data_IF_050838367492
#
_entry.id   IF_050838367492
#
_cell.length_a   1.000
_cell.length_b   1.000
_cell.length_c   1.000
_cell.angle_alpha   90.00
_cell.angle_beta   90.00
_cell.angle_gamma   90.00
#
_symmetry.space_group_name_H-M   'P 1'
#
loop_
_entity.id
_entity.type
_entity.pdbx_description
1 polymer ?
#
# COMPACT_ATOMS: atom_id res chain seq x y z
N UNK A 1 -30.22 0.33 -9.93
CA UNK A 1 -30.63 -1.11 -9.63
C UNK A 1 -32.00 -1.45 -10.03
N UNK A 2 -32.34 -2.09 -10.88
CA UNK A 2 -33.70 -2.38 -11.22
C UNK A 2 -34.00 -4.23 -11.15
N UNK A 3 -34.83 -4.09 -10.49
CA UNK A 3 -35.35 -5.49 -9.85
C UNK A 3 -36.83 -5.77 -10.15
N UNK A 4 -36.97 -6.63 -11.01
CA UNK A 4 -38.11 -7.51 -10.94
C UNK A 4 -39.03 -8.35 -9.93
N UNK A 5 -39.99 -8.63 -9.71
CA UNK A 5 -40.88 -9.39 -8.77
C UNK A 5 -40.62 -10.57 -8.89
N UNK A 6 -40.34 -11.10 -7.43
CA UNK A 6 -40.17 -12.62 -7.28
C UNK A 6 -40.88 -13.47 -8.35
N UNK A 7 -41.05 -14.15 -9.53
CA UNK A 7 -42.13 -15.74 -9.63
C UNK A 7 -41.49 -16.84 -8.72
N UNK A 8 -42.93 -17.01 -8.31
CA UNK A 8 -42.59 -17.94 -7.20
C UNK A 8 -43.27 -19.05 -7.77
N UNK A 9 -42.32 -20.23 -7.65
CA UNK A 9 -42.98 -22.05 -8.39
C UNK A 9 -43.31 -22.36 -6.67
N UNK A 10 -43.02 -22.33 -5.93
CA UNK A 10 -43.71 -23.14 -4.98
C UNK A 10 -43.11 -22.52 -3.48
N UNK A 11 -43.79 -21.88 -2.31
CA UNK A 11 -43.75 -21.16 -1.11
C UNK A 11 -42.61 -21.60 -0.54
N UNK A 12 -42.08 -21.26 -0.08
CA UNK A 12 -40.87 -21.16 1.15
C UNK A 12 -40.67 -20.43 2.31
N UNK A 13 -40.58 -20.36 3.16
CA UNK A 13 -40.32 -19.16 4.76
C UNK A 13 -38.87 -19.29 4.61
N UNK A 14 -38.16 -19.59 4.86
CA UNK A 14 -36.66 -19.98 4.80
C UNK A 14 -35.63 -20.85 4.21
N UNK A 15 -34.62 -20.53 3.54
CA UNK A 15 -33.74 -21.47 2.95
C UNK A 15 -33.03 -22.17 4.41
N UNK A 16 -33.22 -23.70 3.61
CA UNK A 16 -32.29 -24.60 4.48
C UNK A 16 -31.22 -25.06 4.11
N UNK A 17 -30.13 -24.64 4.71
CA UNK A 17 -28.35 -24.68 4.42
C UNK A 17 -28.04 -26.10 4.86
N UNK A 18 -27.49 -26.97 4.10
CA UNK A 18 -26.83 -27.98 4.20
C UNK A 18 -25.50 -27.92 3.95
N UNK A 19 -24.75 -26.74 4.02
CA UNK A 19 -23.17 -26.98 3.63
C UNK A 19 -22.06 -26.65 4.58
N UNK A 20 -22.81 -27.17 6.03
CA UNK A 20 -22.05 -27.67 7.10
C UNK A 20 -21.51 -29.37 6.91
N UNK A 21 -22.17 -30.13 6.43
CA UNK A 21 -22.16 -31.20 6.07
C UNK A 21 -22.11 -31.96 4.68
N UNK A 22 -22.42 -30.70 3.53
CA UNK A 22 -22.04 -31.17 2.06
C UNK A 22 -21.80 -30.46 1.31
N UNK A 23 -21.18 -30.67 0.30
CA UNK A 23 -21.22 -29.59 -0.71
C UNK A 23 -21.31 -29.35 -1.92
N UNK A 24 -22.47 -30.83 -1.80
CA UNK A 24 -22.98 -31.42 -3.02
C UNK A 24 -24.75 -31.52 -2.67
N UNK A 25 -25.56 -31.11 -3.43
CA UNK A 25 -27.53 -31.26 -2.75
C UNK A 25 -28.09 -31.09 -4.25
N UNK A 26 -29.01 -32.01 -4.14
CA UNK A 26 -30.63 -31.66 -4.87
C UNK A 26 -31.46 -30.83 -4.48
N UNK A 27 -31.46 -29.99 -5.40
CA UNK A 27 -32.56 -28.56 -5.36
C UNK A 27 -33.39 -28.51 -6.06
N UNK A 28 -34.17 -27.89 -6.10
CA UNK A 28 -35.62 -27.29 -6.73
C UNK A 28 -35.43 -25.50 -6.42
N UNK A 29 -35.64 -24.84 -7.11
CA UNK A 29 -35.64 -23.63 -7.77
C UNK A 29 -37.30 -23.02 -6.77
N UNK A 30 -37.26 -22.81 -5.60
CA UNK A 30 -38.47 -21.70 -4.86
C UNK A 30 -38.99 -20.67 -6.01
N UNK A 31 -38.63 -19.83 -5.80
CA UNK A 31 -38.18 -18.44 -6.64
C UNK A 31 -37.06 -18.11 -7.60
N UNK A 32 -37.67 -16.79 -8.72
CA UNK A 32 -36.55 -16.21 -9.19
C UNK A 32 -36.87 -14.82 -9.03
N UNK A 33 -36.21 -13.99 -9.73
CA UNK A 33 -35.87 -12.92 -10.36
C UNK A 33 -34.85 -12.54 -11.65
N UNK A 34 -35.17 -11.54 -12.08
CA UNK A 34 -34.22 -11.14 -13.16
C UNK A 34 -33.85 -9.33 -12.00
N UNK A 35 -32.70 -8.81 -12.13
CA UNK A 35 -31.66 -7.60 -11.74
C UNK A 35 -31.53 -7.26 -12.80
N UNK A 36 -31.63 -6.06 -13.20
CA UNK A 36 -30.41 -5.82 -13.97
C UNK A 36 -29.51 -4.17 -13.35
N UNK A 37 -28.50 -4.04 -13.56
CA UNK A 37 -27.56 -3.45 -12.92
C UNK A 37 -26.38 -2.60 -13.90
N UNK A 38 -26.42 -1.83 -14.20
CA UNK A 38 -25.55 -0.67 -15.13
C UNK A 38 -25.22 -1.20 -16.38
N UNK A 39 -26.21 -1.79 -16.89
CA UNK A 39 -26.90 -2.16 -18.05
C UNK A 39 -26.54 -3.76 -18.49
N UNK A 40 -26.22 -4.46 -16.90
CA UNK A 40 -26.22 -6.06 -17.10
C UNK A 40 -27.37 -6.66 -16.63
N UNK A 41 -27.73 -7.52 -16.75
CA UNK A 41 -28.52 -8.70 -16.12
C UNK A 41 -28.06 -9.69 -15.63
N UNK A 42 -28.13 -10.28 -14.42
CA UNK A 42 -28.64 -11.42 -13.59
C UNK A 42 -29.55 -11.59 -13.12
N UNK A 43 -29.85 -12.94 -12.77
CA UNK A 43 -30.73 -13.66 -12.24
C UNK A 43 -30.68 -13.96 -10.93
N UNK A 44 -31.51 -13.66 -9.56
CA UNK A 44 -31.37 -14.15 -8.03
C UNK A 44 -32.22 -15.63 -8.05
N UNK A 45 -31.64 -16.74 -7.22
CA UNK A 45 -32.56 -18.10 -7.48
C UNK A 45 -32.23 -18.36 -5.82
N UNK A 46 -33.49 -18.68 -5.50
CA UNK A 46 -33.86 -18.99 -4.18
C UNK A 46 -34.16 -20.74 -3.93
N UNK A 47 -33.62 -21.85 -3.38
CA UNK A 47 -33.72 -22.92 -3.71
C UNK A 47 -34.65 -23.61 -2.22
N UNK A 48 -35.28 -24.67 -2.33
CA UNK A 48 -35.87 -24.90 -1.20
C UNK A 48 -34.52 -25.44 0.22
N UNK A 49 -33.37 -26.31 -0.66
CA UNK A 49 -32.51 -26.04 -0.07
C UNK A 49 -30.81 -25.69 -0.86
N UNK A 50 -30.41 -25.86 0.03
CA UNK A 50 -28.75 -25.40 -0.70
C UNK A 50 -27.67 -25.94 0.33
N UNK A 51 -26.44 -25.90 -0.43
CA UNK A 51 -25.31 -26.15 0.19
C UNK A 51 -24.24 -25.37 -0.06
N UNK A 52 -25.03 -24.17 -0.83
CA UNK A 52 -23.94 -22.38 -0.59
C UNK A 52 -23.85 -21.80 0.53
N UNK A 53 -23.27 -21.41 0.88
CA UNK A 53 -23.01 -20.16 2.29
C UNK A 53 -23.21 -19.12 1.19
N UNK A 54 -24.22 -18.26 1.90
CA UNK A 54 -24.72 -17.18 1.64
C UNK A 54 -23.78 -15.75 2.67
N UNK A 55 -23.31 -14.80 1.66
CA UNK A 55 -22.68 -13.72 2.58
C UNK A 55 -23.05 -13.42 3.74
N UNK A 56 -22.60 -14.10 4.59
CA UNK A 56 -22.90 -13.27 5.97
C UNK A 56 -21.47 -13.37 7.22
N UNK A 57 -21.32 -12.59 8.35
CA UNK A 57 -21.10 -12.98 9.47
C UNK A 57 -19.43 -12.28 9.13
N UNK A 58 -19.34 -11.76 7.75
CA UNK A 58 -17.82 -11.33 7.55
C UNK A 58 -17.02 -12.28 6.24
N UNK A 59 -17.76 -13.64 6.31
CA UNK A 59 -17.75 -14.27 5.20
C UNK A 59 -18.40 -14.56 4.44
N UNK A 60 -17.35 -14.51 3.05
CA UNK A 60 -17.95 -14.48 1.55
C UNK A 60 -18.67 -15.40 1.09
N UNK A 61 -19.90 -15.05 0.27
CA UNK A 61 -20.61 -16.56 0.13
C UNK A 61 -19.93 -17.49 -0.77
N UNK A 62 -20.22 -18.51 -1.53
CA UNK A 62 -20.09 -19.43 -2.27
C UNK A 62 -19.52 -19.06 -3.59
N UNK A 63 -19.00 -19.76 -4.21
CA UNK A 63 -19.47 -19.63 -5.67
C UNK A 63 -19.36 -21.38 -6.11
N UNK A 64 -19.74 -21.71 -7.66
CA UNK A 64 -19.55 -22.98 -7.56
C UNK A 64 -21.14 -23.19 -8.74
N UNK A 65 -21.36 -24.42 -9.27
CA UNK A 65 -22.19 -24.94 -10.08
C UNK A 65 -23.64 -25.56 -9.90
N UNK A 66 -24.76 -25.06 -10.56
CA UNK A 66 -25.89 -26.09 -10.32
C UNK A 66 -26.09 -26.76 -12.17
N UNK A 67 -26.47 -28.07 -12.07
CA UNK A 67 -26.65 -28.71 -13.26
C UNK A 67 -28.01 -28.84 -12.91
N UNK A 68 -28.52 -29.72 -14.31
CA UNK A 68 -29.48 -30.53 -15.27
C UNK A 68 -29.01 -31.73 -16.09
N UNK A 69 -29.53 -32.23 -16.59
CA UNK A 69 -30.10 -33.50 -17.41
C UNK A 69 -29.23 -32.42 -18.40
N UNK A 70 -29.55 -31.16 -18.95
CA UNK A 70 -29.34 -30.57 -20.19
C UNK A 70 -28.60 -29.12 -19.83
N UNK A 71 -28.58 -28.55 -18.42
CA UNK A 71 -27.81 -27.33 -18.51
C UNK A 71 -26.65 -27.12 -17.54
N UNK A 72 -25.96 -26.40 -17.35
CA UNK A 72 -24.67 -26.27 -16.72
C UNK A 72 -24.25 -24.71 -16.50
N UNK A 73 -24.92 -24.19 -15.28
CA UNK A 73 -24.93 -23.27 -14.95
C UNK A 73 -24.75 -22.31 -14.01
N UNK A 74 -23.58 -21.41 -13.78
CA UNK A 74 -22.41 -21.04 -12.79
C UNK A 74 -23.30 -20.01 -11.67
N UNK A 75 -22.82 -20.51 -10.45
CA UNK A 75 -23.49 -19.42 -9.17
C UNK A 75 -22.13 -18.93 -9.19
N UNK A 76 -22.22 -17.17 -9.65
CA UNK A 76 -21.06 -16.24 -9.30
C UNK A 76 -21.09 -15.51 -7.93
N UNK A 77 -22.51 -15.94 -7.17
CA UNK A 77 -21.92 -15.22 -5.89
C UNK A 77 -23.60 -15.57 -5.00
N UNK A 78 -23.16 -16.01 -3.66
CA UNK A 78 -24.88 -15.97 -2.78
C UNK A 78 -24.70 -14.95 -1.39
N UNK A 79 -25.49 -14.77 -1.52
CA UNK A 79 -25.71 -13.32 -0.95
C UNK A 79 -27.38 -14.29 0.22
N UNK A 80 -27.15 -13.49 1.28
CA UNK A 80 -27.99 -14.15 2.24
C UNK A 80 -29.02 -12.58 2.83
N UNK A 81 -30.05 -12.61 2.64
CA UNK A 81 -31.08 -11.60 3.20
C UNK A 81 -32.48 -11.97 2.87
N UNK A 82 -32.88 -11.36 4.50
CA UNK A 82 -34.53 -11.90 5.16
C UNK A 82 -34.98 -13.54 5.51
N UNK A 83 -33.67 -14.39 5.96
CA UNK A 83 -33.39 -15.42 6.04
C UNK A 83 -33.06 -16.50 4.90
N UNK A 84 -33.47 -15.82 3.41
CA UNK A 84 -33.25 -16.70 1.94
C UNK A 84 -32.02 -16.39 2.16
N UNK A 85 -31.59 -18.02 1.24
CA UNK A 85 -30.15 -17.59 0.36
C UNK A 85 -29.86 -17.49 -0.88
N UNK A 86 -29.22 -16.52 -1.59
CA UNK A 86 -29.71 -15.98 -2.87
C UNK A 86 -28.56 -16.57 -3.81
N UNK A 87 -29.04 -16.91 -5.03
CA UNK A 87 -27.69 -17.72 -6.11
C UNK A 87 -27.98 -16.87 -7.10
N UNK A 88 -26.74 -15.79 -6.99
CA UNK A 88 -27.14 -14.81 -8.55
C UNK A 88 -25.92 -15.80 -9.58
N UNK A 89 -26.63 -15.84 -10.65
CA UNK A 89 -26.49 -16.46 -11.89
C UNK A 89 -26.51 -15.43 -12.91
N UNK A 90 -25.76 -15.76 -13.80
CA UNK A 90 -25.74 -14.80 -15.53
C UNK A 90 -26.65 -15.29 -16.20
N UNK A 91 -27.52 -16.72 -16.17
CA UNK A 91 -28.18 -17.19 -17.14
C UNK A 91 -29.35 -17.76 -16.66
N UNK A 92 -30.90 -17.93 -16.81
CA UNK A 92 -31.72 -18.32 -16.10
C UNK A 92 -32.11 -19.54 -17.01
N UNK A 93 -32.18 -20.73 -16.17
CA UNK A 93 -32.27 -22.06 -16.26
C UNK A 93 -33.71 -22.17 -17.79
N UNK A 94 -33.38 -23.06 -18.66
CA UNK A 94 -34.44 -22.61 -19.86
C UNK A 94 -36.05 -23.38 -19.01
N UNK A 95 -35.45 -24.25 -18.16
CA UNK A 95 -36.39 -24.85 -17.14
C UNK A 95 -36.35 -24.75 -15.77
N UNK A 96 -36.78 -23.75 -14.88
CA UNK A 96 -36.44 -23.12 -13.78
C UNK A 96 -36.97 -24.27 -12.82
N UNK A 97 -38.23 -25.21 -13.12
CA UNK A 97 -38.88 -25.82 -12.46
C UNK A 97 -38.20 -27.08 -12.31
N UNK A 98 -37.19 -27.45 -12.93
CA UNK A 98 -36.36 -28.65 -13.00
C UNK A 98 -35.61 -28.95 -11.48
N UNK A 99 -35.37 -30.39 -11.50
CA UNK A 99 -34.50 -31.02 -10.46
C UNK A 99 -32.89 -30.74 -11.03
N UNK A 100 -32.28 -29.75 -9.84
CA UNK A 100 -30.78 -29.57 -9.89
C UNK A 100 -30.01 -29.61 -8.90
N UNK A 101 -28.84 -30.39 -9.46
CA UNK A 101 -27.58 -30.67 -8.44
C UNK A 101 -26.82 -29.56 -8.47
N UNK A 102 -26.55 -28.77 -7.42
CA UNK A 102 -26.17 -28.02 -6.58
C UNK A 102 -25.00 -28.74 -6.22
N UNK A 103 -23.76 -27.64 -6.74
CA UNK A 103 -22.54 -28.00 -6.63
C UNK A 103 -21.55 -26.92 -6.20
N UNK A 104 -21.25 -27.18 -5.06
CA UNK A 104 -20.25 -25.65 -4.58
C UNK A 104 -18.94 -26.18 -4.88
N UNK A 105 -18.26 -25.33 -5.47
CA UNK A 105 -16.67 -24.75 -5.48
C UNK A 105 -16.09 -25.49 -4.31
N UNK A 106 -15.33 -26.65 -4.30
CA UNK A 106 -14.39 -27.19 -3.25
C UNK A 106 -13.47 -26.33 -2.66
N UNK A 107 -12.50 -25.93 -3.64
CA UNK A 107 -11.29 -25.13 -3.48
C UNK A 107 -11.61 -23.80 -3.05
N UNK A 108 -12.51 -23.59 -3.10
CA UNK A 108 -12.94 -22.20 -3.14
C UNK A 108 -13.64 -21.76 -1.31
N UNK A 109 -14.33 -22.77 -1.09
CA UNK A 109 -14.96 -23.54 -0.26
C UNK A 109 -14.03 -23.25 1.22
N UNK A 110 -13.13 -24.58 1.14
CA UNK A 110 -11.97 -24.79 1.57
C UNK A 110 -10.65 -23.73 1.81
N UNK A 111 -10.58 -23.06 0.61
CA UNK A 111 -9.89 -22.05 1.31
C UNK A 111 -10.07 -21.04 2.16
N UNK A 112 -12.00 -20.69 1.67
CA UNK A 112 -12.76 -19.45 2.91
C UNK A 112 -12.45 -20.42 4.40
N UNK A 113 -12.87 -22.08 4.70
CA UNK A 113 -13.33 -22.10 5.72
C UNK A 113 -11.90 -22.28 6.16
N UNK A 114 -10.87 -22.37 6.05
CA UNK A 114 -9.23 -22.16 6.44
C UNK A 114 -9.10 -20.75 7.06
N UNK A 115 -9.27 -19.77 6.30
CA UNK A 115 -9.17 -18.32 6.59
C UNK A 115 -10.36 -17.76 7.92
N UNK A 116 -11.32 -18.36 7.25
CA UNK A 116 -12.05 -18.39 9.14
C UNK A 116 -11.97 -19.09 10.12
N UNK A 117 -11.16 -20.12 10.43
CA UNK A 117 -10.81 -20.70 11.39
C UNK A 117 -9.36 -19.95 11.92
N UNK A 118 -8.35 -19.54 10.46
CA UNK A 118 -7.45 -19.05 11.20
C UNK A 118 -8.18 -17.82 11.68
N UNK A 119 -8.86 -16.95 11.19
CA UNK A 119 -9.23 -15.98 12.24
C UNK A 119 -9.89 -16.14 13.44
N UNK A 120 -10.57 -17.25 13.73
CA UNK A 120 -10.75 -17.67 15.26
C UNK A 120 -9.02 -17.81 16.07
N UNK A 121 -8.28 -18.66 15.46
CA UNK A 121 -7.21 -18.80 16.11
C UNK A 121 -6.56 -17.52 16.16
N UNK A 122 -6.52 -16.74 15.54
CA UNK A 122 -5.86 -15.27 15.55
C UNK A 122 -6.33 -14.63 16.59
N UNK A 123 -7.79 -14.49 16.45
CA UNK A 123 -8.47 -13.37 17.75
C UNK A 123 -8.12 -14.27 19.21
N UNK A 124 -7.76 -15.22 18.97
CA UNK A 124 -7.27 -15.83 20.52
C UNK A 124 -5.95 -15.95 20.65
N UNK A 125 -5.46 -15.45 19.87
CA UNK A 125 -3.87 -15.08 19.98
C UNK A 125 -3.33 -13.83 20.22
N UNK A 126 -4.64 -12.81 19.96
CA UNK A 126 -4.24 -11.14 20.13
C UNK A 126 -4.88 -11.10 21.83
N UNK A 127 -5.90 -11.99 22.03
CA UNK A 127 -5.85 -11.35 23.44
C UNK A 127 -5.00 -11.67 24.38
N UNK A 128 -4.04 -13.38 23.71
CA UNK A 128 -3.11 -13.78 24.99
C UNK A 128 -1.95 -12.78 24.46
N UNK A 129 -2.01 -11.95 23.33
CA UNK A 129 -0.35 -11.22 23.15
C UNK A 129 -0.64 -9.60 24.15
N UNK A 130 -1.95 -9.13 23.16
CA UNK A 130 -2.53 -7.55 23.76
C UNK A 130 -3.13 -7.77 24.66
N UNK A 131 -4.22 -8.47 25.38
CA UNK A 131 -5.24 -8.50 26.40
C UNK A 131 -6.28 -8.62 25.98
N UNK A 132 -7.04 -8.90 27.59
CA UNK A 132 -8.56 -8.95 27.05
C UNK A 132 -9.42 -8.27 26.73
N UNK A 133 -8.68 -6.93 26.48
CA UNK A 133 -9.48 -5.89 25.84
C UNK A 133 -9.86 -5.55 24.30
N UNK A 134 -8.87 -6.41 23.69
CA UNK A 134 -9.40 -7.27 22.43
C UNK A 134 -10.64 -7.85 21.86
N UNK A 135 -11.40 -6.79 21.16
CA UNK A 135 -12.64 -6.94 20.63
C UNK A 135 -13.01 -7.23 19.23
N UNK A 136 -13.61 -8.22 18.69
CA UNK A 136 -13.58 -7.83 17.42
C UNK A 136 -14.73 -6.81 16.73
N UNK A 137 -14.62 -5.88 15.82
CA UNK A 137 -15.15 -4.63 15.89
C UNK A 137 -15.31 -5.08 13.64
N UNK A 138 -15.11 -5.78 13.37
CA UNK A 138 -14.86 -6.13 11.89
C UNK A 138 -14.04 -7.37 11.58
N UNK A 139 -15.04 -8.34 10.41
CA UNK A 139 -13.77 -9.43 9.97
C UNK A 139 -14.57 -9.38 8.29
N UNK A 140 -13.67 -9.74 7.49
CA UNK A 140 -13.87 -10.38 5.94
C UNK A 140 -13.44 -11.58 6.09
N UNK A 141 -13.41 -12.71 5.37
CA UNK A 141 -13.45 -13.72 4.97
C UNK A 141 -13.30 -13.98 3.54
N UNK A 142 -12.28 -14.04 2.95
CA UNK A 142 -12.64 -14.82 1.39
C UNK A 142 -11.48 -15.99 1.10
N UNK A 143 -11.72 -16.46 0.10
CA UNK A 143 -10.89 -17.57 -0.11
C UNK A 143 -9.29 -17.09 -0.43
N UNK A 144 -9.17 -16.05 -0.57
CA UNK A 144 -7.51 -15.23 -1.04
C UNK A 144 -6.92 -14.58 0.26
N UNK A 145 -7.95 -14.15 1.25
CA UNK A 145 -7.35 -12.98 2.15
C UNK A 145 -8.57 -13.22 3.18
N UNK A 146 -7.98 -13.41 4.72
CA UNK A 146 -8.58 -12.64 5.70
C UNK A 146 -8.21 -11.46 6.59
N UNK A 147 -9.58 -10.64 6.99
CA UNK A 147 -9.09 -9.28 7.37
C UNK A 147 -9.63 -9.20 8.70
N UNK A 148 -9.11 -8.72 9.94
CA UNK A 148 -10.11 -8.67 11.41
C UNK A 148 -9.51 -7.05 11.77
N UNK A 149 -10.97 -6.41 12.18
CA UNK A 149 -10.82 -5.47 12.83
C UNK A 149 -10.85 -5.55 14.28
N UNK A 150 -10.45 -4.80 15.18
CA UNK A 150 -10.27 -5.31 16.46
C UNK A 150 -9.88 -3.94 17.29
N UNK A 151 -10.18 -3.92 18.41
CA UNK A 151 -10.05 -2.59 19.44
C UNK A 151 -8.62 -2.84 20.22
N UNK A 152 -7.93 -1.78 19.57
CA UNK A 152 -6.83 -1.55 20.82
C UNK A 152 -5.78 -0.47 20.27
N UNK A 153 -5.34 0.62 21.21
CA UNK A 153 -5.06 1.68 21.33
C UNK A 153 -4.08 2.36 20.56
N UNK A 154 -2.94 1.02 20.38
CA UNK A 154 -1.63 1.26 19.99
C UNK A 154 -1.32 0.36 18.41
N UNK A 155 -0.80 0.88 17.73
CA UNK A 155 0.26 0.07 16.53
C UNK A 155 1.12 -1.00 17.11
N UNK A 156 0.99 -2.08 16.62
CA UNK A 156 1.18 -3.46 17.16
C UNK A 156 2.55 -3.34 16.77
N UNK A 157 3.63 -3.88 18.05
CA UNK A 157 5.33 -4.29 17.79
C UNK A 157 5.33 -5.39 16.48
N UNK A 158 6.09 -5.21 15.80
CA UNK A 158 6.81 -6.43 14.96
C UNK A 158 7.21 -7.38 15.60
N UNK A 159 7.61 -7.85 16.94
CA UNK A 159 7.11 -8.40 18.07
C UNK A 159 6.56 -8.93 18.39
N UNK A 160 5.13 -8.12 18.78
CA UNK A 160 3.86 -8.62 18.77
C UNK A 160 3.45 -9.00 18.06
N UNK A 161 3.62 -8.97 16.62
CA UNK A 161 2.82 -9.14 15.48
C UNK A 161 3.50 -11.02 14.89
N UNK A 162 4.59 -11.11 15.42
CA UNK A 162 5.53 -11.81 15.17
C UNK A 162 4.99 -13.27 16.34
N UNK A 163 4.92 -13.05 17.25
CA UNK A 163 4.06 -13.34 18.75
C UNK A 163 2.65 -14.37 18.26
N UNK A 164 1.38 -13.17 17.78
CA UNK A 164 0.93 -13.54 17.42
C UNK A 164 0.54 -14.51 16.23
N UNK A 165 1.25 -14.52 14.94
CA UNK A 165 2.01 -15.67 13.76
C UNK A 165 1.87 -16.73 14.59
N UNK A 166 3.22 -16.83 15.70
CA UNK A 166 3.97 -18.00 15.68
C UNK A 166 2.78 -19.04 16.82
N UNK A 167 1.86 -18.22 18.34
CA UNK A 167 0.72 -18.99 18.48
C UNK A 167 -0.22 -19.42 17.51
N UNK A 168 -0.57 -18.81 16.60
CA UNK A 168 -1.55 -19.39 15.53
C UNK A 168 -0.84 -20.57 14.79
N UNK A 169 0.13 -19.77 14.49
CA UNK A 169 0.78 -21.36 14.00
C UNK A 169 0.95 -22.84 14.35
N UNK A 170 1.61 -22.24 16.06
CA UNK A 170 0.89 -23.50 16.36
C UNK A 170 0.06 -24.22 16.70
N UNK A 171 -1.07 -23.28 17.01
CA UNK A 171 -2.55 -23.86 16.78
C UNK A 171 -2.42 -25.05 15.51
N UNK A 172 -2.19 -24.39 14.79
CA UNK A 172 -2.51 -24.80 13.08
C UNK A 172 -1.75 -26.48 13.18
N UNK A 173 -0.01 -26.67 13.89
CA UNK A 173 0.60 -27.85 13.51
C UNK A 173 -0.07 -28.90 15.00
N UNK A 174 -0.63 -28.02 15.70
CA UNK A 174 -1.54 -29.19 16.71
C UNK A 174 -2.65 -29.85 16.17
N UNK A 175 -3.29 -29.21 14.95
CA UNK A 175 -3.93 -30.01 14.04
C UNK A 175 -5.73 -30.35 15.29
N UNK A 176 -6.30 -29.48 15.93
CA UNK A 176 -7.44 -29.89 16.74
C UNK A 176 -8.13 -29.86 15.70
N UNK A 177 -9.39 -30.74 15.94
CA UNK A 177 -10.07 -31.07 15.14
C UNK A 177 -11.02 -30.48 15.35
N UNK A 178 -12.05 -29.85 14.08
CA UNK A 178 -13.38 -29.14 14.72
C UNK A 178 -14.21 -29.74 15.65
N UNK A 179 -14.75 -28.82 16.73
CA UNK A 179 -15.77 -29.30 17.43
C UNK A 179 -16.97 -28.47 17.61
N UNK A 180 -17.97 -28.90 17.32
CA UNK A 180 -19.18 -28.16 17.03
C UNK A 180 -20.70 -28.50 17.74
N UNK A 181 -21.39 -27.55 18.46
CA UNK A 181 -22.32 -28.11 18.84
C UNK A 181 -23.23 -26.88 18.40
N UNK A 182 -24.30 -27.01 17.49
CA UNK A 182 -25.00 -26.73 16.33
C UNK A 182 -26.34 -26.34 17.42
N UNK A 183 -26.94 -26.94 18.65
CA UNK A 183 -28.11 -26.85 19.30
C UNK A 183 -27.64 -26.26 21.12
N UNK A 184 -26.53 -25.57 21.18
CA UNK A 184 -25.93 -24.92 22.56
C UNK A 184 -26.95 -24.18 22.99
N UNK A 185 -26.79 -23.87 24.48
CA UNK A 185 -27.71 -22.93 24.57
C UNK A 185 -26.54 -21.68 24.98
N UNK A 186 -27.36 -20.60 25.00
CA UNK A 186 -26.59 -19.59 25.67
C UNK A 186 -26.09 -19.55 27.01
N UNK A 187 -26.66 -19.81 27.80
CA UNK A 187 -25.86 -20.24 28.78
C UNK A 187 -24.86 -21.41 29.03
N UNK A 188 -25.01 -22.11 28.17
CA UNK A 188 -23.77 -23.39 27.81
C UNK A 188 -22.72 -22.41 27.06
N UNK A 189 -22.80 -21.75 26.40
CA UNK A 189 -21.68 -21.09 25.36
C UNK A 189 -21.20 -20.43 26.47
N UNK A 190 -21.88 -19.46 27.30
CA UNK A 190 -21.27 -18.62 28.61
C UNK A 190 -20.30 -19.54 29.44
N UNK A 191 -20.87 -20.52 29.86
CA UNK A 191 -20.14 -21.61 30.61
C UNK A 191 -18.94 -21.88 30.18
N UNK A 192 -18.27 -22.34 28.48
CA UNK A 192 -17.46 -22.84 28.17
C UNK A 192 -16.49 -21.25 27.96
N UNK A 193 -16.97 -20.10 28.12
CA UNK A 193 -16.13 -19.22 28.22
C UNK A 193 -16.12 -18.76 26.56
N UNK A 194 -17.12 -19.43 25.59
CA UNK A 194 -17.24 -18.92 24.19
C UNK A 194 -17.42 -17.31 23.92
N UNK A 195 -16.27 -16.69 22.70
CA UNK A 195 -16.47 -15.23 22.36
C UNK A 195 -17.75 -15.18 21.54
N UNK A 196 -18.37 -13.80 22.13
CA UNK A 196 -19.91 -13.78 21.52
C UNK A 196 -19.27 -12.58 20.67
N UNK A 197 -19.98 -12.05 19.73
CA UNK A 197 -20.00 -10.31 19.22
C UNK A 197 -21.09 -9.63 19.91
N UNK A 198 -20.43 -8.07 19.89
CA UNK A 198 -21.42 -7.34 21.16
C UNK A 198 -21.91 -6.98 20.46
N UNK A 199 -23.16 -6.98 21.01
CA UNK A 199 -24.70 -6.31 19.99
C UNK A 199 -25.17 -7.04 19.77
N UNK A 200 -24.65 -8.48 19.02
CA UNK A 200 -25.30 -9.39 18.43
C UNK A 200 -26.60 -9.91 18.95
N UNK A 201 -27.60 -10.23 18.22
CA UNK A 201 -29.02 -10.94 19.29
C UNK A 201 -29.15 -12.36 18.83
N UNK A 202 -28.47 -12.80 19.41
CA UNK A 202 -28.39 -14.58 19.35
C UNK A 202 -29.84 -15.26 19.55
N UNK A 203 -30.53 -16.20 19.19
CA UNK A 203 -31.66 -16.48 19.02
C UNK A 203 -31.49 -17.63 20.62
N UNK A 204 -32.64 -18.82 20.77
CA UNK A 204 -32.35 -19.69 21.49
C UNK A 204 -31.62 -20.66 21.77
N UNK A 205 -30.86 -20.53 20.39
CA UNK A 205 -30.16 -21.87 20.19
C UNK A 205 -28.60 -21.50 19.27
N UNK A 206 -27.68 -21.62 19.55
CA UNK A 206 -26.28 -21.24 18.86
C UNK A 206 -25.47 -22.18 18.52
N UNK A 207 -24.71 -21.80 17.62
CA UNK A 207 -23.85 -22.55 17.13
C UNK A 207 -22.02 -22.11 17.86
N UNK A 208 -22.06 -23.19 18.36
CA UNK A 208 -20.75 -23.27 19.04
C UNK A 208 -19.85 -23.68 18.21
N UNK A 209 -18.15 -22.75 17.98
CA UNK A 209 -17.50 -23.88 17.31
C UNK A 209 -16.30 -23.52 17.96
N UNK A 210 -15.48 -24.63 18.35
CA UNK A 210 -14.17 -24.82 19.17
C UNK A 210 -13.13 -25.78 18.30
N UNK A 211 -11.86 -25.04 18.35
CA UNK A 211 -10.88 -25.71 17.79
C UNK A 211 -9.64 -25.77 19.37
N UNK A 212 -9.32 -26.83 19.87
CA UNK A 212 -8.35 -26.33 20.99
C UNK A 212 -9.35 -25.72 22.17
N UNK A 213 -8.07 -24.30 22.52
CA UNK A 213 -8.90 -23.45 23.35
C UNK A 213 -9.57 -22.16 22.96
N UNK A 214 -9.70 -22.10 21.87
CA UNK A 214 -10.21 -21.21 20.82
C UNK A 214 -12.20 -21.68 20.66
N UNK A 215 -12.68 -21.27 21.47
CA UNK A 215 -14.01 -21.15 21.22
C UNK A 215 -15.41 -19.84 21.48
N UNK A 216 -15.98 -20.22 19.91
CA UNK A 216 -16.40 -18.62 19.55
C UNK A 216 -17.89 -19.24 19.27
N UNK A 217 -19.16 -18.49 19.11
CA UNK A 217 -20.26 -18.43 18.51
C UNK A 217 -19.95 -17.85 17.20
N UNK A 218 -20.49 -18.95 15.83
CA UNK A 218 -20.19 -18.55 14.93
C UNK A 218 -21.11 -19.00 14.00
N UNK A 219 -21.91 -18.66 12.61
CA UNK A 219 -22.47 -19.07 11.73
C UNK A 219 -21.52 -19.59 10.28
N UNK A 220 -20.01 -19.29 10.50
CA UNK A 220 -19.88 -19.48 9.16
C UNK A 220 -19.14 -20.60 8.96
N UNK A 221 -18.85 -21.07 7.92
CA UNK A 221 -17.85 -22.29 7.46
C UNK A 221 -16.79 -22.26 7.80
N UNK A 222 -16.33 -23.76 8.27
CA UNK A 222 -14.59 -24.13 9.05
C UNK A 222 -14.27 -25.42 8.93
N UNK A 223 -13.12 -25.25 8.35
CA UNK A 223 -12.49 -26.64 7.91
C UNK A 223 -12.48 -27.23 9.21
N UNK A 224 -11.79 -28.81 9.09
CA UNK A 224 -12.51 -29.49 9.57
C UNK A 224 -11.02 -30.14 11.01
N UNK A 225 -10.07 -29.68 10.67
CA UNK A 225 -9.33 -30.00 11.41
C UNK A 225 -8.01 -28.75 11.07
N UNK A 226 -7.17 -27.71 12.31
CA UNK A 226 -6.57 -26.52 11.86
C UNK A 226 -5.15 -27.27 11.05
N UNK A 227 -5.13 -28.23 11.20
CA UNK A 227 -3.83 -28.31 10.05
C UNK A 227 -3.98 -28.14 8.20
N UNK A 228 -5.45 -28.37 8.00
CA UNK A 228 -6.02 -27.97 6.92
C UNK A 228 -5.09 -26.46 6.37
N UNK A 229 -5.31 -25.35 7.56
CA UNK A 229 -4.33 -24.15 7.35
C UNK A 229 -3.58 -23.86 6.55
N UNK A 230 -2.63 -24.80 6.83
CA UNK A 230 -1.16 -25.37 6.35
C UNK A 230 -0.26 -23.85 7.06
N UNK A 231 0.31 -22.58 6.47
CA UNK A 231 0.83 -21.75 6.76
C UNK A 231 -0.17 -20.50 7.27
N UNK A 232 0.07 -19.76 8.10
CA UNK A 232 -0.52 -18.18 8.39
C UNK A 232 0.98 -17.42 8.17
N UNK A 233 0.39 -16.24 7.55
CA UNK A 233 1.00 -15.37 7.23
C UNK A 233 0.47 -13.99 8.03
N UNK A 234 0.69 -13.23 8.32
CA UNK A 234 0.62 -12.19 8.46
C UNK A 234 1.12 -10.74 7.43
N UNK A 235 0.22 -10.24 6.76
CA UNK A 235 0.40 -9.38 5.82
C UNK A 235 0.96 -8.15 6.47
N UNK A 236 -0.26 -7.23 6.83
CA UNK A 236 -0.32 -5.85 7.08
C UNK A 236 -0.71 -5.81 8.49
N UNK A 237 -0.55 -4.83 9.42
CA UNK A 237 -1.20 -4.45 10.37
C UNK A 237 -1.25 -2.66 10.26
N UNK A 238 -2.45 -2.24 10.77
CA UNK A 238 -3.04 -0.69 10.16
C UNK A 238 -3.95 -0.28 11.02
N UNK A 239 -3.88 0.99 10.89
CA UNK A 239 -5.06 1.96 11.56
C UNK A 239 -6.68 2.11 11.01
N UNK A 240 -7.84 1.93 11.44
CA UNK A 240 -9.05 2.17 10.32
C UNK A 240 -9.40 3.36 11.39
N UNK A 241 -9.42 3.10 12.23
CA UNK A 241 -10.29 4.59 13.34
C UNK A 241 -9.62 4.68 14.57
N UNK A 242 -9.89 5.87 15.43
CA UNK A 242 -9.50 5.86 16.52
C UNK A 242 -9.52 4.54 18.04
N UNK A 243 -8.33 4.30 18.52
CA UNK A 243 -8.91 2.81 18.99
C UNK A 243 -9.16 1.51 18.15
N UNK A 244 -9.26 1.53 16.79
CA UNK A 244 -9.11 0.27 16.26
C UNK A 244 -8.47 -0.03 14.76
N UNK A 245 -7.78 -1.19 15.30
CA UNK A 245 -6.77 -2.17 14.38
C UNK A 245 -7.12 -2.77 13.27
N UNK A 246 -6.80 -3.28 12.32
CA UNK A 246 -7.00 -4.32 11.03
C UNK A 246 -5.11 -4.86 11.13
N UNK A 247 -5.99 -6.56 10.89
CA UNK A 247 -5.05 -6.84 10.62
C UNK A 247 -5.23 -7.56 9.28
N UNK A 248 -4.76 -8.36 8.45
CA UNK A 248 -5.00 -8.96 7.02
C UNK A 248 -3.35 -9.94 7.01
N UNK A 249 -4.41 -10.92 6.48
CA UNK A 249 -3.35 -12.47 7.02
C UNK A 249 -3.50 -13.47 5.93
N UNK A 250 -2.97 -13.91 5.25
CA UNK A 250 -3.05 -15.25 4.27
C UNK A 250 -2.62 -16.50 4.96
N UNK A 251 -3.53 -17.72 4.09
CA UNK A 251 -3.18 -18.97 5.13
C UNK A 251 -2.37 -20.03 3.38
N UNK A 252 -2.38 -20.84 3.65
CA UNK A 252 -2.18 -22.61 2.91
C UNK A 252 -1.05 -21.32 1.53
N UNK A 253 -1.62 -21.80 0.65
CA UNK A 253 -1.18 -21.80 -0.59
C UNK A 253 -0.74 -20.10 -1.19
N UNK A 254 -1.55 -19.04 -0.21
CA UNK A 254 -1.15 -17.81 -0.94
C UNK A 254 -0.02 -17.36 0.25
N UNK A 255 0.12 -17.74 1.61
CA UNK A 255 1.20 -17.57 2.31
C UNK A 255 2.76 -18.16 1.63
N UNK A 256 2.50 -19.49 1.19
CA UNK A 256 3.34 -20.05 0.61
C UNK A 256 4.33 -18.99 -0.20
N UNK A 257 3.25 -18.38 -1.43
CA UNK A 257 3.28 -17.61 -2.87
C UNK A 257 4.23 -16.08 -1.99
N UNK A 258 3.99 -15.69 -0.41
CA UNK A 258 4.35 -14.42 -0.46
C UNK A 258 6.18 -15.28 0.43
N UNK A 259 6.52 -16.60 0.37
CA UNK A 259 7.55 -16.88 1.00
C UNK A 259 8.57 -17.05 -0.46
N UNK A 260 8.30 -17.63 -0.94
CA UNK A 260 8.68 -17.74 -2.59
C UNK A 260 9.23 -16.36 -3.29
N UNK A 261 7.87 -15.91 -2.98
CA UNK A 261 8.18 -14.31 -3.70
C UNK A 261 9.24 -13.06 -2.70
N UNK A 262 9.79 -13.81 -1.17
CA UNK A 262 10.82 -12.99 -0.21
C UNK A 262 12.15 -13.59 -0.74
N UNK A 263 12.09 -15.23 -0.85
CA UNK A 263 13.18 -15.69 -1.21
C UNK A 263 13.78 -15.47 -3.24
N UNK A 264 13.13 -15.24 -3.86
CA UNK A 264 12.91 -14.86 -4.94
C UNK A 264 13.46 -13.47 -5.16
N UNK A 265 13.14 -12.83 -4.40
CA UNK A 265 14.03 -11.24 -4.01
C UNK A 265 15.20 -11.38 -3.53
N UNK A 266 15.26 -12.06 -2.51
CA UNK A 266 16.64 -12.00 -1.88
C UNK A 266 17.37 -12.64 -2.81
N UNK A 267 17.59 -13.63 -3.30
CA UNK A 267 18.11 -14.55 -4.40
C UNK A 267 18.38 -13.76 -5.66
N UNK A 268 17.37 -12.97 -6.03
CA UNK A 268 18.45 -11.73 -7.56
C UNK A 268 19.26 -10.76 -7.03
N UNK A 269 18.51 -9.38 -5.62
CA UNK A 269 19.70 -8.88 -5.10
C UNK A 269 21.17 -9.57 -4.21
N UNK A 270 21.10 -10.75 -4.19
CA UNK A 270 22.73 -11.74 -3.89
C UNK A 270 23.22 -11.86 -5.03
N UNK A 271 22.51 -12.39 -6.78
CA UNK A 271 22.86 -12.63 -7.72
C UNK A 271 23.47 -11.27 -8.33
N UNK A 272 22.86 -10.19 -7.89
CA UNK A 272 23.16 -8.28 -8.82
C UNK A 272 24.55 -8.87 -7.74
N UNK A 273 24.26 -8.74 -6.43
CA UNK A 273 25.52 -8.30 -5.79
C UNK A 273 26.64 -8.73 -6.18
N UNK A 274 26.48 -10.29 -6.84
CA UNK A 274 27.63 -11.28 -7.02
C UNK A 274 28.01 -11.47 -5.43
N UNK A 275 27.33 -11.48 -4.39
CA UNK A 275 27.47 -12.10 -3.02
C UNK A 275 26.45 -12.83 -2.33
N UNK A 276 26.46 -14.04 -1.79
CA UNK A 276 25.47 -14.43 -1.06
C UNK A 276 24.81 -14.14 0.40
N UNK A 277 26.18 -13.13 1.05
CA UNK A 277 26.02 -12.01 2.44
C UNK A 277 25.52 -10.88 1.96
N UNK A 278 24.33 -10.98 1.23
CA UNK A 278 23.14 -9.43 1.00
C UNK A 278 23.39 -8.69 1.93
N UNK A 279 23.28 -8.48 3.54
CA UNK A 279 23.63 -7.32 4.37
C UNK A 279 25.13 -6.81 4.15
N UNK A 280 25.83 -7.77 4.40
CA UNK A 280 27.43 -7.35 4.38
C UNK A 280 27.44 -6.51 2.93
N UNK A 281 27.30 -7.19 1.76
CA UNK A 281 27.29 -6.82 0.25
C UNK A 281 26.46 -5.29 0.34
N UNK A 282 25.66 -4.87 0.80
CA UNK A 282 24.62 -3.51 1.09
C UNK A 282 25.25 -2.41 1.85
N UNK A 283 25.34 -3.09 3.00
CA UNK A 283 26.44 -2.24 3.93
C UNK A 283 28.03 -2.06 3.52
N UNK A 284 28.88 -2.88 2.92
CA UNK A 284 30.29 -2.56 2.59
C UNK A 284 29.85 -1.33 0.86
N UNK A 285 28.64 -1.48 0.18
CA UNK A 285 28.36 -0.37 -1.01
C UNK A 285 28.37 0.65 -0.65
N UNK A 286 26.90 1.17 0.34
CA UNK A 286 27.16 1.93 1.22
C UNK A 286 28.27 2.71 1.88
N UNK A 287 28.98 2.41 2.25
CA UNK A 287 30.35 2.97 2.93
C UNK A 287 31.47 3.06 1.81
N UNK A 288 31.07 2.32 0.58
CA UNK A 288 32.20 2.41 -0.36
C UNK A 288 31.49 3.75 -1.19
N UNK A 289 30.01 4.20 -1.09
CA UNK A 289 29.59 4.99 -1.75
C UNK A 289 29.58 6.52 -1.17
N UNK A 290 29.86 6.21 0.28
CA UNK A 290 29.73 7.77 1.18
C UNK A 290 31.24 8.28 0.50
N UNK A 291 32.37 7.18 0.99
CA UNK A 291 33.79 7.57 0.43
C UNK A 291 34.10 8.14 -0.50
N UNK A 292 33.61 8.01 -1.60
CA UNK A 292 33.65 7.66 -2.92
C UNK A 292 33.09 9.60 -3.19
N UNK A 293 31.60 9.44 -2.57
CA UNK A 293 31.37 11.05 -2.39
C UNK A 293 32.09 11.82 -1.85
N UNK A 294 32.63 11.62 -1.15
CA UNK A 294 33.57 12.52 0.29
C UNK A 294 34.98 12.67 -0.77
N UNK A 295 35.55 11.71 -1.59
CA UNK A 295 36.51 11.83 -2.14
C UNK A 295 36.40 12.97 -3.76
N UNK A 296 35.05 12.43 -4.13
CA UNK A 296 34.38 13.35 -5.32
C UNK A 296 34.38 14.92 -4.99
N UNK A 297 33.81 15.01 -4.06
CA UNK A 297 33.89 16.49 -3.17
C UNK A 297 34.88 17.35 -2.90
N UNK A 298 35.71 16.33 -2.37
CA UNK A 298 37.61 17.13 -2.70
C UNK A 298 37.96 16.91 -3.55
N UNK A 299 38.00 16.64 -4.50
CA UNK A 299 38.30 16.59 -6.15
C UNK A 299 37.68 18.18 -6.76
N UNK A 300 36.78 18.37 -6.35
CA UNK A 300 35.62 19.31 -7.11
C UNK A 300 36.08 20.27 -6.09
N UNK A 301 36.70 20.48 -4.99
CA UNK A 301 37.26 21.55 -4.06
C UNK A 301 38.27 21.98 -4.39
N UNK A 302 39.34 20.98 -4.87
CA UNK A 302 40.44 21.33 -5.57
C UNK A 302 40.70 21.84 -6.85
N UNK A 303 39.93 21.47 -7.24
CA UNK A 303 39.53 21.86 -9.17
C UNK A 303 39.08 23.13 -8.94
N UNK A 304 38.17 23.23 -8.22
CA UNK A 304 37.54 24.52 -8.07
C UNK A 304 38.63 25.53 -7.26
N UNK A 305 38.92 25.35 -6.74
CA UNK A 305 40.41 26.35 -6.23
C UNK A 305 41.42 26.53 -6.94
N UNK A 306 41.92 25.45 -7.67
CA UNK A 306 43.02 25.79 -8.84
C UNK A 306 42.06 26.45 -10.34
N UNK A 307 41.28 26.51 -10.63
CA UNK A 307 40.23 27.43 -11.55
C UNK A 307 39.91 28.95 -10.78
N UNK A 308 39.59 28.71 -9.53
CA UNK A 308 39.89 30.50 -9.03
C UNK A 308 41.21 31.16 -9.73
N UNK A 309 42.09 30.63 -8.78
CA UNK A 309 43.54 31.05 -8.91
C UNK A 309 44.12 31.52 -10.40
N UNK A 310 43.20 30.24 -11.66
CA UNK A 310 43.73 30.84 -12.64
C UNK A 310 42.98 31.91 -13.26
N UNK A 311 41.84 32.04 -12.67
CA UNK A 311 41.10 33.36 -12.95
C UNK A 311 41.34 34.52 -12.54
N UNK A 312 41.40 34.33 -11.69
CA UNK A 312 42.29 35.53 -10.75
C UNK A 312 43.40 36.26 -11.18
N UNK A 313 44.70 35.49 -12.12
CA UNK A 313 45.79 35.68 -12.31
C UNK A 313 45.32 36.02 -13.93
N UNK A 314 44.54 35.39 -14.47
CA UNK A 314 44.38 36.47 -15.74
C UNK A 314 43.06 37.15 -16.01
N UNK A 315 42.75 37.85 -14.42
CA UNK A 315 41.83 38.88 -14.70
C UNK A 315 42.13 40.44 -13.74
N UNK A 316 42.90 41.05 -15.04
CA UNK A 316 43.48 42.50 -14.20
C UNK A 316 42.59 43.09 -13.29
N UNK A 317 43.17 44.10 -12.31
CA UNK A 317 41.97 45.48 -11.89
C UNK A 317 41.98 46.47 -12.75
N UNK A 318 40.45 46.97 -13.01
CA UNK A 318 41.00 47.69 -14.24
C UNK A 318 39.64 48.82 -13.70
N UNK A 319 39.83 49.76 -13.52
CA UNK A 319 39.07 50.65 -13.08
C UNK A 319 38.72 50.19 -11.75
N UNK A 320 39.18 49.89 -10.23
CA UNK A 320 38.49 49.39 -9.27
C UNK A 320 37.92 48.27 -9.46
N UNK A 321 38.02 47.60 -10.58
CA UNK A 321 37.05 46.35 -10.65
C UNK A 321 37.70 44.78 -11.24
N UNK A 322 37.44 43.77 -10.55
CA UNK A 322 38.20 42.46 -11.35
C UNK A 322 37.05 42.11 -12.09
N UNK A 323 36.65 42.16 -13.22
CA UNK A 323 35.40 41.75 -14.30
C UNK A 323 35.16 40.49 -14.62
N UNK A 324 34.56 39.36 -14.35
CA UNK A 324 34.36 38.46 -15.02
C UNK A 324 32.88 38.24 -15.33
N UNK A 325 32.78 38.30 -16.83
CA UNK A 325 31.53 37.98 -17.49
C UNK A 325 31.72 36.85 -18.69
N UNK A 326 30.70 35.83 -18.28
CA UNK A 326 31.37 34.63 -19.19
C UNK A 326 29.77 33.29 -19.26
N UNK A 327 29.86 32.84 -20.28
CA UNK A 327 28.89 31.48 -19.78
C UNK A 327 29.97 30.26 -19.43
N UNK A 328 29.53 29.54 -19.10
CA UNK A 328 29.69 27.98 -18.37
C UNK A 328 28.66 26.96 -18.61
N UNK A 329 29.28 25.63 -19.23
CA UNK A 329 28.53 24.61 -18.60
C UNK A 329 28.05 23.94 -17.33
N UNK A 330 28.80 24.21 -16.67
CA UNK A 330 29.51 23.74 -15.51
C UNK A 330 28.10 23.79 -14.60
N UNK A 331 27.73 22.92 -13.55
CA UNK A 331 26.48 22.57 -12.49
C UNK A 331 26.20 23.80 -11.62
N UNK A 332 25.23 23.81 -11.67
CA UNK A 332 24.83 25.22 -10.39
C UNK A 332 25.73 25.08 -9.20
N UNK A 333 26.05 23.81 -8.55
CA UNK A 333 26.69 23.68 -7.00
C UNK A 333 28.19 24.05 -7.33
N UNK A 334 29.12 23.81 -8.59
CA UNK A 334 30.25 24.11 -9.41
C UNK A 334 30.38 25.52 -9.32
N UNK A 335 29.19 26.68 -10.03
CA UNK A 335 29.03 27.35 -10.17
C UNK A 335 29.48 28.98 -8.69
N UNK A 336 28.80 27.93 -8.30
CA UNK A 336 28.69 28.60 -6.53
C UNK A 336 29.82 28.24 -5.60
N UNK A 337 30.26 27.07 -5.84
CA UNK A 337 31.76 26.81 -5.61
C UNK A 337 32.57 27.95 -6.24
N UNK A 338 32.69 28.30 -7.07
CA UNK A 338 33.77 28.83 -7.79
C UNK A 338 33.59 30.28 -7.46
N UNK A 339 32.58 30.75 -7.55
CA UNK A 339 32.00 32.27 -6.98
C UNK A 339 32.40 32.61 -5.79
N UNK A 340 32.54 31.83 -4.72
CA UNK A 340 32.81 31.87 -3.49
C UNK A 340 34.14 31.70 -3.38
N UNK A 341 34.75 31.28 -3.89
CA UNK A 341 36.68 30.79 -4.35
C UNK A 341 37.14 32.50 -4.44
N UNK A 342 36.36 32.63 -5.68
CA UNK A 342 37.13 33.96 -6.27
C UNK A 342 37.02 35.35 -5.45
N UNK A 343 35.78 35.13 -4.92
CA UNK A 343 35.64 36.40 -3.77
C UNK A 343 36.17 36.55 -2.72
N UNK A 344 36.86 35.36 -2.12
CA UNK A 344 37.83 35.41 -0.92
C UNK A 344 38.80 35.54 -1.55
N UNK A 345 39.31 35.50 -3.00
CA UNK A 345 40.76 35.85 -3.36
C UNK A 345 40.66 37.31 -3.89
N UNK A 346 39.63 38.09 -4.38
CA UNK A 346 39.55 38.94 -5.14
C UNK A 346 38.29 39.59 -4.36
N UNK A 347 38.68 40.72 -3.52
CA UNK A 347 38.03 41.80 -2.96
C UNK A 347 37.21 42.81 -3.78
N UNK A 348 37.75 43.32 -5.01
CA UNK A 348 37.48 43.97 -5.89
C UNK A 348 36.44 43.34 -7.26
N UNK A 349 36.01 41.89 -6.73
CA UNK A 349 35.40 41.06 -7.74
C UNK A 349 34.37 41.54 -8.32
N UNK A 350 33.78 41.73 -9.31
CA UNK A 350 32.68 41.57 -9.79
C UNK A 350 32.56 40.25 -10.91
N UNK A 351 31.72 39.22 -10.46
CA UNK A 351 31.74 37.80 -11.11
C UNK A 351 30.10 38.13 -11.62
N UNK A 352 30.00 37.95 -12.99
CA UNK A 352 28.36 37.69 -13.61
C UNK A 352 28.33 36.71 -14.53
N UNK A 353 28.31 35.61 -14.30
CA UNK A 353 28.05 33.64 -14.66
C UNK A 353 26.71 33.51 -15.14
N UNK A 354 26.80 33.11 -16.27
CA UNK A 354 25.75 32.47 -16.98
C UNK A 354 25.99 30.89 -17.21
N UNK A 355 24.88 30.23 -16.81
CA UNK A 355 25.08 28.54 -17.25
C UNK A 355 23.52 28.33 -17.71
N UNK A 356 23.68 27.42 -18.51
CA UNK A 356 22.53 26.70 -19.14
C UNK A 356 22.48 25.18 -18.71
N UNK A 357 21.55 24.47 -18.01
CA UNK A 357 21.30 22.82 -17.28
C UNK A 357 20.28 23.01 -17.58
N UNK A 358 19.97 21.48 -18.36
CA UNK A 358 18.47 20.75 -18.65
C UNK A 358 18.22 21.95 -19.44
N UNK A 359 18.59 22.46 -20.61
CA UNK A 359 17.79 23.48 -21.21
C UNK A 359 17.50 24.87 -20.40
N UNK A 360 17.51 25.43 -19.08
CA UNK A 360 17.15 26.56 -18.41
C UNK A 360 18.57 27.19 -18.20
N UNK A 361 18.49 28.48 -18.29
CA UNK A 361 19.02 29.44 -18.47
C UNK A 361 19.39 29.88 -16.78
N UNK A 362 20.22 30.08 -16.14
CA UNK A 362 20.78 30.64 -14.77
C UNK A 362 22.00 31.70 -14.63
N UNK A 363 21.65 32.45 -14.23
CA UNK A 363 22.40 33.94 -13.92
C UNK A 363 22.74 34.02 -12.51
N UNK A 364 24.26 34.00 -12.58
CA UNK A 364 25.01 33.87 -10.55
C UNK A 364 25.85 35.33 -11.22
N UNK A 365 25.60 35.72 -9.80
CA UNK A 365 26.21 37.70 -9.87
C UNK A 365 26.54 37.33 -8.37
N UNK A 366 28.43 37.84 -8.27
CA UNK A 366 28.99 37.59 -6.96
C UNK A 366 30.11 38.75 -7.13
N UNK A 367 29.70 39.60 -5.70
CA UNK A 367 30.47 40.68 -5.90
C UNK A 367 31.52 40.64 -4.32
N UNK A 368 32.80 41.46 -4.82
CA UNK A 368 33.96 41.23 -3.66
C UNK A 368 32.86 42.12 -2.96
N UNK A 369 34.25 41.89 -1.14
CA UNK A 369 33.61 43.03 -0.26
C UNK A 369 33.83 44.56 -0.91
N UNK A 370 34.75 45.10 -1.40
CA UNK A 370 34.43 46.44 -1.71
C UNK A 370 33.73 46.72 -2.65
N UNK A 371 33.16 45.76 -3.48
CA UNK A 371 32.39 46.25 -4.59
C UNK A 371 30.97 46.41 -3.47
N UNK A 372 30.35 45.67 -2.80
CA UNK A 372 29.60 45.85 -1.81
C UNK A 372 29.57 46.70 -1.04
N UNK A 373 30.69 47.48 0.01
CA UNK A 373 31.05 48.22 0.43
C UNK A 373 30.90 49.49 -0.53
N UNK A 374 30.45 49.83 -1.62
CA UNK A 374 30.17 50.91 -2.37
C UNK A 374 28.69 51.17 -2.75
N UNK A 375 27.63 50.03 -1.47
CA UNK A 375 26.23 49.81 -2.37
C UNK A 375 25.42 49.71 -3.06
N UNK A 376 26.38 48.36 -4.37
CA UNK A 376 26.05 47.70 -5.11
C UNK A 376 25.55 46.58 -4.62
N UNK A 377 23.92 45.87 -5.02
CA UNK A 377 23.29 44.82 -4.43
C UNK A 377 23.11 43.99 -5.56
N UNK A 378 23.61 42.11 -5.64
CA UNK A 378 23.36 41.45 -6.53
C UNK A 378 22.30 40.85 -6.47
N UNK A 379 20.90 40.69 -5.59
CA UNK A 379 20.16 40.20 -5.77
C UNK A 379 19.17 41.28 -6.43
N UNK A 380 19.50 42.80 -6.31
CA UNK A 380 18.73 43.95 -7.20
C UNK A 380 19.04 43.28 -8.83
N UNK A 381 20.35 43.16 -9.07
CA UNK A 381 21.04 43.25 -10.12
C UNK A 381 20.40 42.29 -10.87
N UNK A 382 20.28 41.24 -10.17
CA UNK A 382 19.96 39.63 -10.96
C UNK A 382 18.19 39.70 -11.21
N UNK A 383 17.64 40.50 -9.93
CA UNK A 383 15.95 40.89 -10.69
C UNK A 383 16.11 41.29 -11.79
N UNK A 384 16.52 42.27 -12.10
CA UNK A 384 16.33 43.19 -13.61
C UNK A 384 16.85 42.25 -14.05
N UNK A 385 18.42 42.09 -14.35
CA UNK A 385 18.50 41.38 -15.41
C UNK A 385 18.37 40.35 -16.05
N UNK A 386 17.54 38.85 -15.20
CA UNK A 386 16.84 38.24 -15.34
C UNK A 386 15.57 38.04 -16.07
N UNK A 387 15.00 39.77 -15.98
CA UNK A 387 13.51 39.84 -17.13
C UNK A 387 13.77 39.05 -18.79
N UNK A 388 15.36 39.41 -19.17
CA UNK A 388 15.75 39.40 -20.11
C UNK A 388 15.82 37.86 -20.52
N UNK A 389 16.01 37.16 -19.94
CA UNK A 389 15.62 34.94 -20.05
C UNK A 389 14.52 35.08 -19.31
N UNK A 390 13.38 35.81 -19.18
CA UNK A 390 12.00 35.23 -19.08
C UNK A 390 12.18 34.90 -17.45
N UNK A 391 12.69 35.16 -16.38
CA UNK A 391 13.31 34.78 -15.39
C UNK A 391 13.09 35.72 -14.16
N UNK A 392 13.51 35.14 -13.11
CA UNK A 392 13.37 35.78 -11.56
C UNK A 392 14.22 35.43 -10.61
N UNK A 393 14.91 36.00 -9.80
CA UNK A 393 15.84 35.44 -8.61
C UNK A 393 15.78 36.46 -7.83
N UNK A 394 16.70 36.40 -6.65
CA UNK A 394 17.20 37.08 -5.94
C UNK A 394 18.08 36.54 -5.23
N UNK A 395 18.50 37.48 -3.74
CA UNK A 395 19.83 36.87 -2.85
C UNK A 395 19.85 37.74 -1.74
N UNK A 396 21.20 37.46 -1.36
CA UNK A 396 22.12 38.63 -0.81
C UNK A 396 22.79 39.85 -1.18
N UNK A 397 23.08 40.55 -0.69
CA UNK A 397 23.67 41.89 -1.49
C UNK A 397 25.30 40.99 -2.30
N UNK A 398 26.11 40.29 -1.93
CA UNK A 398 27.27 40.16 -2.08
C UNK A 398 26.61 38.28 -2.77
N UNK A 399 25.89 37.89 -3.33
CA UNK A 399 25.59 36.87 -3.83
C UNK A 399 24.18 36.82 -4.11
N UNK A 400 23.73 36.52 -5.64
CA UNK A 400 22.44 36.29 -6.08
C UNK A 400 22.25 35.51 -7.26
N UNK A 401 21.24 34.57 -7.65
CA UNK A 401 21.10 33.77 -8.62
C UNK A 401 19.70 34.06 -9.10
N UNK A 402 19.35 34.04 -10.41
CA UNK A 402 18.73 34.01 -10.74
C UNK A 402 18.20 32.79 -12.24
N UNK A 403 16.67 32.26 -12.33
CA UNK A 403 16.84 31.25 -13.29
C UNK A 403 15.65 31.71 -14.19
N UNK A 404 15.43 31.05 -15.19
CA UNK A 404 14.76 31.77 -16.64
C UNK A 404 14.32 30.41 -17.17
N UNK A 405 13.42 31.10 -18.46
CA UNK A 405 12.83 29.93 -19.45
C UNK A 405 13.53 30.04 -20.43
N UNK A 406 14.11 31.46 -20.93
CA UNK A 406 14.40 31.64 -22.02
C UNK A 406 16.02 31.34 -22.11
N UNK A 407 16.24 30.52 -22.72
CA UNK A 407 18.48 30.59 -23.04
C UNK A 407 18.83 31.48 -23.76
N UNK A 408 18.23 31.63 -24.90
CA UNK A 408 18.78 33.08 -25.81
C UNK A 408 18.56 34.18 -24.92
N UNK A 409 17.86 34.64 -24.08
CA UNK A 409 18.07 35.98 -23.37
C UNK A 409 19.23 35.99 -22.47
N UNK A 410 20.01 34.55 -22.14
CA UNK A 410 20.82 34.56 -21.28
C UNK A 410 22.67 35.61 -21.51
N UNK A 411 22.67 35.90 -22.79
CA UNK A 411 23.74 36.44 -23.22
C UNK A 411 23.38 38.07 -22.38
N UNK A 412 21.74 38.82 -23.21
CA UNK A 412 21.52 39.43 -22.73
C UNK A 412 21.12 39.98 -21.23
N UNK A 413 21.09 38.93 -20.78
CA UNK A 413 21.24 38.83 -18.93
C UNK A 413 22.43 39.19 -18.48
N UNK A 414 23.04 38.66 -18.69
CA UNK A 414 24.82 38.73 -18.54
C UNK A 414 25.11 40.60 -18.81
N UNK A 415 24.76 40.97 -19.90
CA UNK A 415 25.22 42.65 -20.08
C UNK A 415 24.01 43.10 -19.72
N UNK A 416 23.31 43.29 -19.38
CA UNK A 416 22.53 44.21 -18.71
C UNK A 416 22.98 43.60 -17.13
N UNK A 417 23.43 42.95 -16.50
CA UNK A 417 24.15 42.61 -14.92
C UNK A 417 25.49 43.34 -14.92
N UNK A 418 26.25 43.45 -16.26
CA UNK A 418 27.11 44.37 -15.99
C UNK A 418 26.95 45.47 -16.13
N UNK A 419 26.36 46.05 -17.03
CA UNK A 419 25.65 47.53 -17.29
C UNK A 419 25.21 47.98 -16.09
N UNK A 420 24.39 46.84 -15.12
CA UNK A 420 23.66 47.58 -13.89
C UNK A 420 24.39 48.00 -12.94
N UNK A 421 25.66 47.11 -12.87
CA UNK A 421 26.97 47.46 -12.03
C UNK A 421 27.78 48.04 -11.96
N UNK A 422 28.17 48.26 -13.26
CA UNK A 422 29.33 49.58 -13.22
C UNK A 422 28.74 50.86 -13.83
N UNK A 423 27.13 51.14 -13.78
CA UNK A 423 26.80 52.51 -13.08
C UNK A 423 26.70 52.85 -11.74
N UNK A 424 26.71 51.51 -11.12
CA UNK A 424 27.04 51.71 -9.69
C UNK A 424 28.33 51.69 -8.67
N UNK A 425 29.32 51.14 -9.88
CA UNK A 425 30.64 51.60 -9.28
C UNK A 425 31.47 52.72 -8.95
N UNK A 426 32.19 53.18 -8.29
CA UNK A 426 32.88 54.82 -8.28
C UNK A 426 34.20 54.32 -8.73
#
# INVERSE_FOLDING_TARGET
VDTDDWVELFPIRESIFTGYDTLTEKVRIARYRRVTSKGKTSYQLVFDRTPFYGNSGGQVGDIGMIESANERIPVVATEKENGLIIHIVNQLPENPAAEFTARVDPEKRQAAANNHTATHLMHEALRKVLGAHVEQKGSLVTPEILRFDFSHFQKMTPQELREVEMLVNRAVRANYPLEENREATKEEAEKCGAMMLFGEKYGDKVRMVRFGSSVELCGGTHTSATGNIGFFKILNESAISAGVRRIEAVTGERAEQIIYAAEDTMRDISDYLHNPQVLQAVKKMFESNEALSKEVETMRREQVAQWADKIIASTPERRGVQLIATQTDRTPEFVKDLAYCLRARAPKLVLVQGSVNDGKPMLTVMLGEEITAQGVNAGAVVREAAKLMQGGGGGQAFFATAGGKNPDGLQAAIDKAVELIGAQVK
#
